data_IF_226025919392
#
_entry.id   IF_226025919392
#
_cell.length_a   1.000
_cell.length_b   1.000
_cell.length_c   1.000
_cell.angle_alpha   90.00
_cell.angle_beta   90.00
_cell.angle_gamma   90.00
#
_symmetry.space_group_name_H-M   'P 1'
#
loop_
_entity.id
_entity.type
_entity.pdbx_description
1 polymer ?
#
# COMPACT_ATOMS: atom_id res chain seq x y z
N UNK A 1 -0.08 -23.55 38.56
CA UNK A 1 0.00 -23.23 37.55
C UNK A 1 1.57 -23.03 36.34
N UNK A 2 1.51 -23.50 35.28
CA UNK A 2 3.41 -23.08 35.30
C UNK A 2 3.46 -21.94 34.36
N UNK A 3 4.28 -21.38 34.31
CA UNK A 3 5.16 -19.93 33.83
C UNK A 3 4.39 -19.84 32.26
N UNK A 4 4.76 -21.53 31.73
CA UNK A 4 4.34 -21.80 29.83
C UNK A 4 3.01 -21.28 29.38
N UNK A 5 1.61 -21.55 30.64
CA UNK A 5 0.50 -21.21 30.88
C UNK A 5 0.14 -19.94 30.33
N UNK A 6 0.73 -18.58 31.41
CA UNK A 6 0.67 -17.89 31.63
C UNK A 6 1.05 -16.63 30.36
N UNK A 7 1.67 -17.10 29.88
CA UNK A 7 2.58 -16.37 28.58
C UNK A 7 1.38 -16.63 27.04
N UNK A 8 1.16 -17.92 27.57
CA UNK A 8 0.21 -18.27 26.32
C UNK A 8 -0.90 -17.40 26.14
N UNK A 9 -1.37 -17.27 27.91
CA UNK A 9 -2.88 -15.99 27.31
C UNK A 9 -2.73 -15.13 27.62
N UNK A 10 -1.53 -14.25 27.87
CA UNK A 10 -1.21 -13.10 27.22
C UNK A 10 -0.95 -12.69 25.90
N UNK A 11 -0.30 -13.77 25.47
CA UNK A 11 -0.22 -13.46 23.80
C UNK A 11 -1.94 -13.58 22.96
N UNK A 12 -2.58 -14.10 23.79
CA UNK A 12 -3.88 -14.70 23.14
C UNK A 12 -4.31 -13.41 23.29
N UNK A 13 -4.83 -12.73 24.54
CA UNK A 13 -5.22 -11.60 24.92
C UNK A 13 -5.11 -10.05 23.95
N UNK A 14 -3.63 -9.91 23.81
CA UNK A 14 -3.10 -8.93 23.07
C UNK A 14 -3.36 -9.51 21.72
N UNK A 15 -3.62 -10.28 21.59
CA UNK A 15 -4.19 -10.52 19.69
C UNK A 15 -5.60 -10.24 19.44
N UNK A 16 -6.44 -10.34 20.49
CA UNK A 16 -7.90 -10.32 20.44
C UNK A 16 -7.83 -8.96 21.07
N UNK A 17 -7.29 -8.17 21.40
CA UNK A 17 -7.22 -6.53 21.42
C UNK A 17 -6.85 -5.65 20.20
N UNK A 18 -5.48 -6.45 19.51
CA UNK A 18 -4.98 -5.59 18.57
C UNK A 18 -6.25 -5.84 17.26
N UNK A 19 -7.01 -7.07 17.23
CA UNK A 19 -8.20 -7.47 16.17
C UNK A 19 -9.54 -6.67 16.60
N UNK A 20 -9.51 -6.33 17.62
CA UNK A 20 -10.86 -5.33 18.03
C UNK A 20 -10.52 -4.18 18.00
N UNK A 21 -9.01 -3.56 18.00
CA UNK A 21 -8.74 -1.81 17.54
C UNK A 21 -8.93 -1.77 16.24
N UNK A 22 -8.48 -3.00 15.44
CA UNK A 22 -8.23 -2.91 13.81
C UNK A 22 -9.77 -2.89 13.61
N UNK A 23 -10.54 -3.61 13.92
CA UNK A 23 -12.01 -3.56 13.54
C UNK A 23 -12.87 -2.21 14.31
N UNK A 24 -12.66 -1.85 15.21
CA UNK A 24 -12.99 -0.39 15.23
C UNK A 24 -12.30 0.69 14.71
N UNK A 25 -11.05 0.72 14.01
CA UNK A 25 -10.77 1.48 12.94
C UNK A 25 -11.28 1.24 11.66
N UNK A 26 -11.53 0.19 11.15
CA UNK A 26 -12.37 -0.16 9.66
C UNK A 26 -13.79 -0.08 10.04
N UNK A 27 -14.49 0.45 11.19
CA UNK A 27 -16.16 0.65 11.40
C UNK A 27 -15.88 2.00 11.51
N UNK A 28 -14.89 3.19 11.67
CA UNK A 28 -15.11 4.18 12.06
C UNK A 28 -14.86 4.95 10.46
N UNK A 29 -13.97 3.93 9.58
CA UNK A 29 -13.70 4.57 8.79
C UNK A 29 -14.77 4.45 7.38
N UNK A 30 -15.82 3.61 8.35
CA UNK A 30 -16.93 3.44 6.86
C UNK A 30 -18.09 3.95 6.86
N UNK A 31 -18.23 4.62 7.68
CA UNK A 31 -18.99 5.38 8.27
C UNK A 31 -18.82 7.12 7.13
N UNK A 32 -17.47 7.49 7.34
CA UNK A 32 -17.42 8.39 6.44
C UNK A 32 -17.03 7.82 4.79
N UNK A 33 -17.25 6.71 4.39
CA UNK A 33 -16.79 6.71 3.23
C UNK A 33 -17.93 7.26 1.67
N UNK A 34 -17.81 8.00 1.00
CA UNK A 34 -18.82 8.39 -0.04
C UNK A 34 -18.93 7.12 -0.73
N UNK A 35 -20.26 6.70 -0.82
CA UNK A 35 -20.37 5.62 -1.28
C UNK A 35 -20.82 5.73 -2.63
N UNK A 36 -20.94 7.08 -3.28
CA UNK A 36 -21.24 7.72 -4.88
C UNK A 36 -20.26 8.96 -4.99
N UNK A 37 -19.11 9.01 -5.26
CA UNK A 37 -18.44 9.90 -5.25
C UNK A 37 -18.93 10.21 -6.73
N UNK A 38 -18.34 11.60 -6.56
CA UNK A 38 -18.90 12.18 -8.05
C UNK A 38 -17.48 12.02 -8.86
N UNK A 39 -17.63 12.06 -10.20
CA UNK A 39 -16.46 11.85 -11.21
C UNK A 39 -15.29 12.81 -11.11
N UNK A 40 -14.98 13.53 -10.82
CA UNK A 40 -13.97 14.48 -10.25
C UNK A 40 -13.04 13.62 -8.80
N UNK A 41 -13.63 13.40 -8.20
CA UNK A 41 -13.37 12.83 -6.82
C UNK A 41 -13.09 11.04 -7.38
N UNK A 42 -12.90 10.58 -7.95
CA UNK A 42 -12.81 9.33 -8.85
C UNK A 42 -11.95 9.87 -9.36
N UNK A 43 -11.58 10.53 -10.85
CA UNK A 43 -10.58 11.02 -11.39
C UNK A 43 -9.18 11.30 -10.79
N UNK A 44 -9.16 12.18 -9.54
CA UNK A 44 -8.54 12.77 -8.50
C UNK A 44 -7.87 11.17 -7.78
N UNK A 45 -8.57 10.71 -7.07
CA UNK A 45 -7.76 9.17 -6.79
C UNK A 45 -7.34 8.60 -7.63
N UNK A 46 -7.68 8.45 -9.26
CA UNK A 46 -6.66 7.81 -10.16
C UNK A 46 -5.44 8.31 -10.28
N UNK A 47 -5.32 10.03 -10.19
CA UNK A 47 -4.56 10.38 -10.63
C UNK A 47 -3.58 10.50 -9.29
N UNK A 48 -3.83 10.24 -7.86
CA UNK A 48 -3.65 10.08 -6.79
C UNK A 48 -2.69 8.54 -6.95
N UNK A 49 -2.99 7.76 -7.16
CA UNK A 49 -2.33 6.24 -7.56
C UNK A 49 -1.32 6.15 -8.31
N UNK A 50 -1.90 7.12 -9.82
CA UNK A 50 -0.97 6.96 -10.78
C UNK A 50 0.44 7.84 -9.82
N UNK A 51 0.34 9.15 -9.22
CA UNK A 51 1.53 9.96 -8.95
C UNK A 51 2.22 9.16 -8.14
N UNK A 52 1.24 8.30 -6.92
CA UNK A 52 2.29 7.43 -5.83
C UNK A 52 3.29 6.28 -6.57
N UNK A 53 2.33 5.77 -7.61
CA UNK A 53 3.14 4.72 -8.76
C UNK A 53 4.53 5.10 -9.22
N UNK A 54 4.35 6.47 -9.83
CA UNK A 54 5.42 7.38 -10.66
C UNK A 54 6.56 7.01 -9.29
N UNK A 55 6.45 7.84 -8.13
CA UNK A 55 7.02 8.36 -7.21
C UNK A 55 7.64 7.02 -6.43
N UNK A 56 7.05 5.64 -6.53
CA UNK A 56 7.75 4.70 -6.03
C UNK A 56 8.72 3.97 -7.28
N UNK A 57 8.11 3.98 -8.46
CA UNK A 57 8.87 3.73 -9.24
C UNK A 57 9.90 4.45 -9.77
N UNK A 58 10.13 5.59 -9.38
CA UNK A 58 11.56 6.65 -9.06
C UNK A 58 12.48 6.06 -7.97
N UNK A 59 11.68 5.85 -6.82
CA UNK A 59 12.53 5.16 -5.89
C UNK A 59 13.29 4.04 -6.17
N UNK A 60 12.38 2.65 -6.88
CA UNK A 60 13.36 2.03 -7.18
C UNK A 60 13.79 2.22 -7.99
N UNK A 61 14.02 3.01 -8.68
CA UNK A 61 15.21 2.90 -9.60
C UNK A 61 16.61 3.70 -9.55
N UNK A 62 16.36 4.41 -8.04
CA UNK A 62 17.36 5.17 -7.43
C UNK A 62 17.87 3.81 -6.62
N UNK A 63 16.91 2.93 -5.77
CA UNK A 63 17.81 1.66 -5.25
C UNK A 63 18.06 0.72 -6.28
N UNK A 64 17.61 0.61 -7.35
CA UNK A 64 18.39 -0.36 -8.50
C UNK A 64 19.76 0.20 -9.08
N UNK A 65 19.92 1.76 -9.49
CA UNK A 65 20.57 1.86 -9.66
C UNK A 65 22.02 1.73 -8.77
N UNK A 66 21.53 2.26 -7.27
CA UNK A 66 22.91 2.09 -5.92
C UNK A 66 23.28 0.50 -6.00
N UNK A 67 22.21 -0.01 -6.49
CA UNK A 67 22.99 -1.75 -6.26
C UNK A 67 23.62 -2.33 -7.31
N UNK A 68 23.29 -2.00 -8.32
CA UNK A 68 24.44 -2.39 -9.89
C UNK A 68 25.31 -1.31 -9.29
N UNK A 69 25.44 -0.54 -8.93
CA UNK A 69 26.77 0.46 -8.62
C UNK A 69 27.74 0.31 -7.80
N UNK A 70 27.04 -1.08 -6.64
CA UNK A 70 28.22 -1.78 -6.24
C UNK A 70 29.08 -2.45 -6.97
N UNK A 71 28.34 -3.38 -8.12
CA UNK A 71 29.02 -4.26 -8.93
C UNK A 71 29.86 -3.88 -10.07
N UNK A 72 29.62 -2.16 -10.12
CA UNK A 72 30.49 -1.69 -11.25
C UNK A 72 29.84 -0.98 -12.43
N UNK A 73 28.56 -1.38 -12.31
CA UNK A 73 27.98 -1.05 -13.50
C UNK A 73 26.99 0.22 -13.00
N UNK A 74 26.09 0.84 -14.17
CA UNK A 74 25.61 2.07 -13.99
C UNK A 74 24.10 1.97 -15.13
N UNK A 75 22.96 2.48 -14.63
CA UNK A 75 21.87 2.77 -15.72
C UNK A 75 22.07 3.51 -16.30
N UNK A 76 22.51 3.17 -17.92
CA UNK A 76 22.40 4.18 -19.37
C UNK A 76 21.42 4.75 -19.34
N UNK A 77 20.21 4.05 -19.78
CA UNK A 77 19.19 4.66 -19.86
C UNK A 77 18.10 5.03 -18.55
N UNK A 78 18.06 5.56 -17.75
CA UNK A 78 16.95 5.78 -16.55
C UNK A 78 15.96 5.55 -17.15
N UNK A 79 15.02 6.29 -18.03
CA UNK A 79 13.62 6.15 -18.56
C UNK A 79 12.87 4.98 -19.10
N UNK A 80 13.69 4.35 -19.75
CA UNK A 80 13.31 2.83 -20.11
C UNK A 80 13.23 1.92 -18.88
N UNK A 81 14.24 2.11 -17.64
CA UNK A 81 14.26 1.06 -16.35
C UNK A 81 13.28 1.53 -15.95
N UNK A 82 12.75 2.46 -15.34
CA UNK A 82 11.83 3.60 -15.00
C UNK A 82 10.64 3.48 -15.60
N UNK A 83 9.99 3.13 -16.90
CA UNK A 83 8.64 2.37 -17.18
C UNK A 83 8.83 0.61 -17.12
N UNK A 84 9.62 0.34 -17.07
CA UNK A 84 10.01 -1.67 -16.27
C UNK A 84 9.28 -1.36 -15.34
N UNK A 85 9.75 -0.84 -14.53
CA UNK A 85 9.65 -0.56 -12.93
C UNK A 85 7.97 -0.20 -12.89
N UNK A 86 7.63 0.43 -13.77
CA UNK A 86 6.26 1.12 -13.26
C UNK A 86 5.21 0.17 -14.00
N UNK A 87 5.96 -0.45 -15.46
CA UNK A 87 5.01 -1.52 -15.94
C UNK A 87 4.71 -2.91 -14.95
N UNK A 88 5.76 -2.84 -14.23
CA UNK A 88 5.72 -4.41 -13.25
C UNK A 88 4.89 -3.88 -12.01
N UNK A 89 4.96 -2.50 -10.92
CA UNK A 89 4.58 -1.99 -10.16
C UNK A 89 2.50 -1.85 -10.76
N UNK A 90 2.59 -1.23 -11.99
CA UNK A 90 1.18 -1.22 -12.20
C UNK A 90 0.27 -2.42 -12.19
N UNK A 91 0.67 -3.56 -12.74
CA UNK A 91 0.57 -4.52 -12.58
C UNK A 91 0.03 -5.50 -11.44
N UNK A 92 0.84 -5.00 -10.44
CA UNK A 92 0.83 -5.73 -9.18
C UNK A 92 0.03 -4.73 -8.30
N UNK A 93 0.08 -3.48 -8.38
CA UNK A 93 -0.43 -2.49 -7.51
C UNK A 93 -2.15 -2.60 -6.95
N UNK A 94 -2.80 -2.79 -8.16
CA UNK A 94 -3.87 -3.60 -8.02
C UNK A 94 -3.89 -4.97 -7.45
N UNK A 95 -3.67 -5.88 -7.41
CA UNK A 95 -3.73 -7.14 -6.46
C UNK A 95 -3.37 -6.46 -4.85
N UNK A 96 -1.80 -5.72 -4.55
CA UNK A 96 -1.26 -5.68 -3.48
C UNK A 96 -2.48 -4.73 -2.77
N UNK A 97 -3.41 -3.82 -3.28
CA UNK A 97 -4.02 -3.06 -2.61
C UNK A 97 -5.51 -3.15 -2.51
N UNK A 98 -5.72 -3.32 -3.53
CA UNK A 98 -7.40 -4.08 -3.72
C UNK A 98 -7.88 -5.43 -3.09
N UNK A 99 -6.69 -6.22 -2.61
CA UNK A 99 -7.06 -7.44 -2.12
C UNK A 99 -8.02 -7.78 -0.78
N UNK A 100 -7.81 -6.69 0.29
CA UNK A 100 -8.53 -6.87 1.21
C UNK A 100 -9.57 -5.65 1.42
N UNK A 101 -9.55 -4.41 0.94
CA UNK A 101 -10.70 -3.04 1.35
C UNK A 101 -11.33 -2.93 0.07
N UNK A 102 -11.03 -3.63 -1.20
CA UNK A 102 -11.44 -3.36 -2.55
C UNK A 102 -11.06 -1.76 -2.67
N UNK A 103 -9.90 -1.17 -2.09
CA UNK A 103 -10.19 0.64 -2.57
C UNK A 103 -8.03 0.74 -2.28
N UNK A 104 -7.90 1.45 -3.41
CA UNK A 104 -6.44 1.25 -3.91
C UNK A 104 -6.41 2.62 -2.86
N UNK A 105 -5.16 3.34 -2.38
CA UNK A 105 -4.45 4.18 -1.74
C UNK A 105 -4.98 5.72 -1.96
N UNK A 106 -5.33 5.82 -3.22
CA UNK A 106 -6.13 7.25 -4.15
C UNK A 106 -7.39 7.54 -3.16
N UNK A 107 -8.16 6.15 -4.23
CA UNK A 107 -9.63 5.83 -3.02
C UNK A 107 -9.65 6.11 -1.00
N UNK A 108 -8.57 5.33 -0.65
CA UNK A 108 -8.65 5.42 0.85
C UNK A 108 -8.27 7.03 1.07
N UNK A 109 -7.47 7.76 0.50
CA UNK A 109 -7.16 9.02 1.16
C UNK A 109 -8.34 10.15 0.98
N UNK A 110 -8.96 10.05 -0.14
CA UNK A 110 -10.05 10.67 -0.75
C UNK A 110 -10.94 10.10 -0.06
N UNK A 111 -11.28 8.82 1.03
CA UNK A 111 -12.86 8.29 1.62
C UNK A 111 -13.56 8.37 0.43
N UNK A 112 -13.57 7.57 -0.51
CA UNK A 112 -14.32 7.27 -1.33
C UNK A 112 -14.35 5.55 -1.62
N UNK A 113 -15.09 4.97 -2.26
CA UNK A 113 -15.35 3.31 -2.37
C UNK A 113 -15.00 2.94 -3.81
#
# INVERSE_FOLDING_TARGET
MSKKDENTIKDLLNGEELEKEILEEELDEVDQIDSNPSFFKKLLASLLDQAILIGVSALLLVIFDFLIGFIGYMVEEPTGILLIIFGILNVLYRPIFEGKNKRTLGKRILAIK
#
